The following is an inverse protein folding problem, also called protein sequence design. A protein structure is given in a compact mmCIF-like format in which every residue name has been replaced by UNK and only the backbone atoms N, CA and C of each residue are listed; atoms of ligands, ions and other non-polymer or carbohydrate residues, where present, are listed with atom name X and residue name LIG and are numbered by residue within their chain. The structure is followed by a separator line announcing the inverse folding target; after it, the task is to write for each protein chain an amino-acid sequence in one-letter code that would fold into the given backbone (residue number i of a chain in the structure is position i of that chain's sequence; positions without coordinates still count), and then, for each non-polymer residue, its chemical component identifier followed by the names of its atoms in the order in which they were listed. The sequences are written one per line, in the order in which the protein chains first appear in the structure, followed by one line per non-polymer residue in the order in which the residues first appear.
data_IF_891196108131
#
_entry.id   IF_891196108131
#
_cell.length_a   1.000
_cell.length_b   1.000
_cell.length_c   1.000
_cell.angle_alpha   90.00
_cell.angle_beta   90.00
_cell.angle_gamma   90.00
#
_symmetry.space_group_name_H-M   'P 1'
#
loop_
_entity.id
_entity.type
_entity.pdbx_description
1 polymer ?
#
# COMPACT_ATOMS: atom_id res chain seq x y z
N UNK A 1 76.88 -46.02 20.81
CA UNK A 1 75.46 -45.90 21.17
C UNK A 1 74.71 -44.52 21.88
N UNK A 2 74.40 -43.18 21.08
CA UNK A 2 75.41 -42.02 19.93
C UNK A 2 74.72 -41.00 20.70
N UNK A 3 74.77 -40.20 20.72
CA UNK A 3 74.75 -38.50 21.24
C UNK A 3 74.19 -38.18 19.71
N UNK A 4 74.08 -38.70 18.66
CA UNK A 4 73.39 -38.60 17.24
C UNK A 4 71.78 -38.30 17.19
N UNK A 5 71.03 -39.03 18.45
CA UNK A 5 69.40 -39.30 18.37
C UNK A 5 69.20 -38.13 19.47
N UNK A 6 69.95 -37.41 20.54
CA UNK A 6 69.25 -36.39 20.94
C UNK A 6 68.98 -34.80 20.27
N UNK A 7 70.33 -35.02 19.44
CA UNK A 7 70.44 -33.39 18.96
C UNK A 7 69.70 -33.46 17.75
N UNK A 8 68.95 -34.60 17.02
CA UNK A 8 68.08 -34.69 15.71
C UNK A 8 67.07 -34.64 16.41
N UNK A 9 66.51 -34.90 17.85
CA UNK A 9 65.18 -34.63 17.98
C UNK A 9 65.07 -32.98 18.81
N UNK A 10 66.26 -32.81 19.07
CA UNK A 10 65.86 -31.53 19.49
C UNK A 10 65.36 -30.61 18.36
N UNK A 11 66.40 -31.09 16.92
CA UNK A 11 66.89 -29.60 15.66
C UNK A 11 65.52 -29.89 15.36
N UNK A 12 64.56 -31.46 15.31
CA UNK A 12 63.21 -31.88 14.57
C UNK A 12 62.41 -30.99 15.42
N UNK A 13 62.24 -30.97 16.70
CA UNK A 13 61.27 -29.99 17.06
C UNK A 13 61.40 -28.78 17.45
N UNK A 14 62.27 -27.81 17.15
CA UNK A 14 62.34 -26.71 16.99
C UNK A 14 62.59 -26.15 15.63
N UNK A 15 62.87 -27.38 14.37
CA UNK A 15 62.29 -26.67 13.26
C UNK A 15 60.51 -27.28 13.16
N UNK A 16 60.09 -27.98 13.55
CA UNK A 16 58.52 -28.07 13.47
C UNK A 16 58.04 -27.29 14.36
N UNK A 17 58.15 -26.51 15.68
CA UNK A 17 57.78 -25.36 16.40
C UNK A 17 58.20 -24.01 15.46
N UNK A 18 59.41 -23.77 14.57
CA UNK A 18 59.67 -22.89 13.61
C UNK A 18 58.65 -22.90 12.41
N UNK A 19 58.19 -23.88 11.48
CA UNK A 19 57.42 -24.21 10.92
C UNK A 19 56.25 -23.75 11.16
N UNK A 20 55.82 -24.40 12.61
CA UNK A 20 53.73 -23.80 12.98
C UNK A 20 53.93 -22.40 13.48
N UNK A 21 54.72 -21.81 13.84
CA UNK A 21 54.88 -20.71 13.70
C UNK A 21 54.85 -19.54 12.68
N UNK A 22 55.68 -20.32 11.73
CA UNK A 22 55.80 -19.37 10.59
C UNK A 22 54.74 -19.42 9.68
N UNK A 23 54.32 -20.43 9.53
CA UNK A 23 52.97 -20.79 8.77
C UNK A 23 51.88 -20.94 8.85
N UNK A 24 51.18 -21.02 10.18
CA UNK A 24 50.35 -21.14 11.01
C UNK A 24 49.29 -19.93 10.85
N UNK A 25 49.94 -19.07 10.76
CA UNK A 25 48.93 -17.38 10.81
C UNK A 25 48.97 -17.19 9.26
N UNK A 26 49.97 -17.51 8.28
CA UNK A 26 50.17 -16.65 6.81
C UNK A 26 48.79 -17.73 6.29
N UNK A 27 49.14 -18.99 6.40
CA UNK A 27 48.16 -20.18 5.93
C UNK A 27 46.43 -19.95 6.22
N UNK A 28 46.59 -19.67 7.72
CA UNK A 28 44.94 -19.36 8.07
C UNK A 28 44.14 -18.36 7.84
N UNK A 29 45.11 -16.94 7.59
CA UNK A 29 44.57 -15.84 6.76
C UNK A 29 44.81 -16.03 5.68
N UNK A 30 45.30 -16.50 4.49
CA UNK A 30 45.64 -17.04 3.14
C UNK A 30 43.95 -18.34 3.00
N UNK A 31 43.31 -19.38 4.30
CA UNK A 31 42.28 -19.48 3.68
C UNK A 31 41.27 -19.06 3.97
N UNK A 32 41.08 -17.81 5.42
CA UNK A 32 40.11 -16.38 5.26
C UNK A 32 39.53 -16.07 4.16
N UNK A 33 40.94 -15.66 3.65
CA UNK A 33 41.02 -14.47 2.05
C UNK A 33 40.47 -15.67 1.19
N UNK A 34 40.86 -16.77 0.96
CA UNK A 34 40.02 -17.63 0.17
C UNK A 34 38.77 -17.78 0.43
N UNK A 35 38.29 -18.13 1.40
CA UNK A 35 37.11 -17.99 1.98
C UNK A 35 36.32 -17.59 1.52
N UNK A 36 36.17 -16.28 1.95
CA UNK A 36 35.75 -14.93 2.18
C UNK A 36 35.37 -14.43 0.19
N UNK A 37 36.45 -14.45 -0.49
CA UNK A 37 36.39 -14.71 -1.91
C UNK A 37 35.52 -15.49 -2.19
N UNK A 38 35.41 -17.13 -1.81
CA UNK A 38 34.86 -17.96 -1.91
C UNK A 38 33.19 -17.85 -1.73
N UNK A 39 33.26 -17.24 -1.14
CA UNK A 39 31.46 -17.16 -0.31
C UNK A 39 31.22 -15.89 -1.08
N UNK A 40 31.52 -15.29 -1.03
CA UNK A 40 31.37 -14.12 -1.87
C UNK A 40 31.32 -14.34 -3.53
N UNK A 41 31.79 -14.81 -4.19
CA UNK A 41 32.00 -15.40 -5.85
C UNK A 41 30.97 -16.96 -5.79
N UNK A 42 30.70 -17.26 -4.87
CA UNK A 42 29.75 -18.72 -4.63
C UNK A 42 28.05 -18.02 -4.77
N UNK A 43 28.32 -16.92 -4.03
CA UNK A 43 26.63 -16.18 -3.58
C UNK A 43 26.44 -15.46 -4.86
N UNK A 44 27.46 -14.98 -5.65
CA UNK A 44 27.69 -14.40 -7.09
C UNK A 44 26.99 -15.52 -8.78
N UNK A 45 27.46 -16.34 -7.80
CA UNK A 45 27.64 -17.68 -9.09
C UNK A 45 26.28 -18.34 -8.66
N UNK A 46 25.81 -18.52 -8.06
CA UNK A 46 23.87 -18.60 -7.46
C UNK A 46 23.30 -17.82 -7.60
N UNK A 47 23.78 -16.63 -7.66
CA UNK A 47 22.54 -15.56 -8.54
C UNK A 47 21.93 -16.05 -10.36
N UNK A 48 21.12 -16.52 -10.39
CA UNK A 48 20.90 -16.27 -11.30
C UNK A 48 20.08 -15.14 -11.95
N UNK A 49 20.55 -14.37 -12.82
CA UNK A 49 19.81 -13.39 -13.53
C UNK A 49 18.31 -13.40 -12.91
N UNK A 50 17.92 -13.54 -12.00
CA UNK A 50 16.37 -13.74 -11.55
C UNK A 50 15.69 -11.98 -12.21
N UNK A 51 15.09 -11.96 -13.50
CA UNK A 51 14.78 -10.53 -14.02
C UNK A 51 13.64 -10.58 -12.64
N UNK A 52 13.85 -9.62 -11.84
CA UNK A 52 12.25 -9.70 -10.97
C UNK A 52 11.10 -8.23 -11.40
N UNK A 53 10.59 -8.99 -11.60
CA UNK A 53 9.44 -7.79 -12.30
C UNK A 53 9.70 -6.67 -11.86
N UNK A 54 9.75 -5.63 -12.45
CA UNK A 54 9.88 -4.44 -12.34
C UNK A 54 8.74 -3.37 -11.16
N UNK A 55 7.46 -4.57 -11.53
CA UNK A 55 6.42 -3.82 -10.38
C UNK A 55 6.43 -4.89 -9.37
N UNK A 56 6.19 -4.78 -7.62
CA UNK A 56 5.92 -5.78 -7.01
C UNK A 56 4.87 -4.81 -6.13
N UNK A 57 4.42 -5.62 -5.98
CA UNK A 57 3.09 -5.54 -4.33
C UNK A 57 3.77 -5.04 -3.09
N UNK A 58 2.96 -4.10 -2.69
CA UNK A 58 3.63 -3.87 -1.12
C UNK A 58 4.05 -5.25 0.18
N UNK A 59 4.97 -5.71 0.57
CA UNK A 59 5.34 -6.30 1.55
C UNK A 59 6.39 -6.26 2.59
N UNK A 60 6.07 -6.95 3.68
CA UNK A 60 6.89 -6.28 5.02
C UNK A 60 6.58 -7.53 5.70
N UNK A 61 7.44 -8.74 5.37
CA UNK A 61 7.42 -9.42 6.13
C UNK A 61 6.87 -10.79 5.59
N UNK A 62 6.09 -11.04 7.05
CA UNK A 62 4.74 -12.39 6.47
C UNK A 62 3.83 -11.51 5.90
N UNK A 63 3.46 -10.09 6.11
CA UNK A 63 2.27 -9.23 5.72
C UNK A 63 2.54 -8.83 4.13
N UNK A 64 2.11 -9.86 3.59
CA UNK A 64 1.66 -9.35 1.85
C UNK A 64 0.41 -8.95 1.41
N UNK A 65 0.39 -7.55 0.75
CA UNK A 65 -0.68 -7.10 -0.05
C UNK A 65 -1.13 -7.07 -1.70
N UNK A 66 -2.34 -6.76 -2.06
CA UNK A 66 -1.83 -6.55 -3.58
C UNK A 66 -1.59 -4.90 -4.07
N UNK A 67 -1.40 -4.13 -2.77
CA UNK A 67 -1.07 -2.39 -3.51
C UNK A 67 -0.20 -2.43 -3.88
N UNK A 68 0.15 -2.07 -4.65
CA UNK A 68 1.39 -1.62 -6.12
C UNK A 68 1.04 0.15 -5.67
N UNK A 69 2.53 0.57 -4.65
CA UNK A 69 2.62 1.96 -5.07
C UNK A 69 3.10 2.01 -6.73
N UNK A 70 2.77 2.95 -7.06
CA UNK A 70 2.60 3.74 -8.72
C UNK A 70 3.88 4.89 -8.53
N UNK A 71 3.10 5.80 -7.76
CA UNK A 71 3.74 6.86 -7.68
C UNK A 71 4.49 7.33 -6.53
N UNK A 72 5.42 8.00 -6.04
CA UNK A 72 5.49 8.30 -4.32
C UNK A 72 6.32 7.41 -3.65
N UNK A 73 7.20 7.75 -3.01
CA UNK A 73 8.36 7.25 -2.32
C UNK A 73 7.94 7.35 -0.46
N UNK A 74 7.32 8.28 -0.04
CA UNK A 74 6.87 9.35 1.21
C UNK A 74 8.46 9.72 1.59
N UNK A 75 8.70 10.02 0.97
CA UNK A 75 9.65 10.87 1.74
C UNK A 75 9.52 12.25 0.55
N UNK A 76 9.33 12.49 -0.36
CA UNK A 76 8.96 13.43 -0.75
C UNK A 76 7.34 13.73 -1.44
N UNK A 77 6.90 14.65 -0.55
CA UNK A 77 5.23 15.33 -1.13
C UNK A 77 5.28 15.21 -2.55
N UNK A 78 3.86 14.58 -3.08
CA UNK A 78 3.39 15.61 -4.18
C UNK A 78 2.88 16.06 -4.24
N UNK A 79 2.78 17.33 -4.74
CA UNK A 79 2.11 19.24 -4.87
C UNK A 79 1.04 18.42 -5.36
N UNK A 80 -0.22 19.37 -4.92
CA UNK A 80 -1.45 19.13 -5.11
C UNK A 80 -1.49 19.73 -6.56
N UNK A 81 -0.44 20.79 -7.17
CA UNK A 81 -0.45 21.97 -8.47
C UNK A 81 0.24 21.12 -9.14
N UNK A 82 0.74 19.59 -9.34
CA UNK A 82 1.78 19.11 -10.04
C UNK A 82 0.49 17.88 -10.40
N UNK A 83 -0.47 17.70 -10.07
CA UNK A 83 -1.49 16.96 -9.98
C UNK A 83 -2.59 17.27 -11.34
N UNK A 84 -3.08 16.92 -12.12
CA UNK A 84 -3.70 17.22 -13.57
C UNK A 84 -4.78 16.40 -13.65
N UNK A 85 -5.96 16.57 -13.48
CA UNK A 85 -7.50 15.84 -13.31
C UNK A 85 -8.24 16.28 -14.68
N UNK A 86 -8.28 15.29 -15.27
CA UNK A 86 -9.05 15.54 -16.69
C UNK A 86 -10.37 14.68 -16.46
N UNK A 87 -11.16 15.01 -16.85
CA UNK A 87 -12.71 13.90 -16.97
C UNK A 87 -12.69 14.00 -18.15
N UNK A 88 -12.74 12.90 -18.85
CA UNK A 88 -13.69 12.93 -20.54
C UNK A 88 -14.97 12.48 -20.38
N UNK A 89 -15.89 12.80 -21.67
CA UNK A 89 -16.83 13.23 -22.02
C UNK A 89 -17.65 11.97 -22.13
N UNK A 90 -16.91 10.28 -22.45
CA UNK A 90 -16.83 9.21 -23.00
C UNK A 90 -16.94 8.52 -21.54
N UNK A 91 -18.64 8.05 -21.05
CA UNK A 91 -18.72 7.47 -19.97
C UNK A 91 -18.34 5.77 -20.61
N UNK A 92 -17.72 5.07 -19.69
CA UNK A 92 -17.51 3.63 -19.35
C UNK A 92 -18.89 2.54 -20.13
N UNK A 93 -18.35 1.92 -20.68
CA UNK A 93 -19.09 0.56 -21.29
C UNK A 93 -18.46 -0.75 -20.60
N UNK A 94 -19.61 -1.08 -20.18
CA UNK A 94 -19.28 -3.04 -19.40
C UNK A 94 -19.21 -3.64 -21.55
N UNK A 95 -18.24 -4.33 -21.55
CA UNK A 95 -18.00 -5.57 -22.21
C UNK A 95 -19.45 -6.58 -22.43
N UNK A 96 -19.51 -7.28 -23.76
CA UNK A 96 -21.27 -7.72 -23.75
C UNK A 96 -21.46 -8.60 -22.88
N UNK A 97 -20.12 -9.55 -22.44
CA UNK A 97 -19.53 -11.22 -21.52
C UNK A 97 -20.42 -10.37 -20.46
N UNK A 98 -20.30 -9.20 -19.54
CA UNK A 98 -20.18 -8.85 -18.87
C UNK A 98 -21.56 -7.54 -18.63
N UNK A 99 -22.53 -7.37 -19.42
CA UNK A 99 -23.27 -6.58 -19.45
C UNK A 99 -24.46 -6.74 -18.62
N UNK A 100 -24.44 -8.66 -18.58
CA UNK A 100 -25.17 -9.03 -18.28
C UNK A 100 -25.64 -8.87 -16.69
N UNK A 101 -24.06 -9.02 -16.47
CA UNK A 101 -24.63 -8.70 -14.59
C UNK A 101 -24.90 -7.31 -14.06
N UNK A 102 -24.37 -6.08 -15.10
CA UNK A 102 -25.53 -4.81 -14.49
C UNK A 102 -27.00 -5.21 -14.08
N UNK A 103 -27.75 -6.00 -15.37
CA UNK A 103 -28.94 -5.93 -15.36
C UNK A 103 -28.77 -6.81 -14.28
N UNK A 104 -28.50 -7.86 -13.98
CA UNK A 104 -28.57 -8.32 -12.80
C UNK A 104 -28.96 -8.12 -11.42
N UNK A 105 -27.52 -7.03 -11.25
CA UNK A 105 -27.74 -5.80 -9.96
C UNK A 105 -29.34 -4.93 -9.76
N UNK A 106 -29.42 -4.73 -10.96
CA UNK A 106 -30.14 -3.51 -10.86
C UNK A 106 -31.71 -4.57 -10.98
N UNK A 107 -31.99 -5.59 -11.35
CA UNK A 107 -33.07 -6.55 -10.85
C UNK A 107 -33.08 -6.59 -9.41
N UNK A 108 -31.85 -7.37 -9.24
CA UNK A 108 -31.52 -7.36 -7.43
C UNK A 108 -32.10 -6.03 -6.43
N UNK A 109 -31.85 -4.90 -6.77
CA UNK A 109 -32.09 -3.95 -6.61
C UNK A 109 -33.62 -3.33 -6.17
N UNK A 110 -34.47 -3.66 -7.16
CA UNK A 110 -36.37 -3.70 -7.90
C UNK A 110 -36.65 -4.48 -6.68
N UNK A 111 -35.95 -5.75 -6.68
CA UNK A 111 -36.06 -7.01 -5.95
C UNK A 111 -36.71 -6.71 -4.68
N UNK A 112 -35.25 -5.77 -3.55
CA UNK A 112 -35.03 -5.77 -2.39
C UNK A 112 -36.32 -4.51 -2.14
N UNK A 113 -36.16 -3.67 -3.19
CA UNK A 113 -37.29 -2.39 -3.12
C UNK A 113 -38.92 -3.23 -2.57
N UNK A 114 -38.96 -3.89 -3.45
CA UNK A 114 -40.28 -4.60 -3.70
C UNK A 114 -40.53 -5.17 -2.54
N UNK A 115 -39.57 -5.97 -1.95
CA UNK A 115 -39.58 -6.88 -0.22
C UNK A 115 -39.52 -5.62 0.55
N UNK A 116 -39.38 -4.65 0.61
CA UNK A 116 -39.41 -3.29 1.40
C UNK A 116 -38.57 -3.27 2.17
N UNK A 117 -37.04 -3.86 1.41
CA UNK A 117 -35.82 -3.80 2.16
C UNK A 117 -35.02 -2.91 1.41
N UNK A 118 -33.68 -2.58 2.35
CA UNK A 118 -32.97 -1.33 1.31
C UNK A 118 -32.63 -1.58 0.08
N UNK A 119 -32.88 -0.63 -0.96
CA UNK A 119 -32.52 -1.09 -2.43
C UNK A 119 -31.15 -0.32 -2.44
N UNK A 120 -29.99 -1.05 -3.49
CA UNK A 120 -28.82 -0.44 -3.58
C UNK A 120 -28.88 0.50 -4.41
N UNK A 121 -28.18 2.21 -4.07
CA UNK A 121 -28.81 3.24 -4.77
C UNK A 121 -27.40 3.22 -5.96
N UNK A 122 -27.54 3.29 -7.34
CA UNK A 122 -27.19 3.56 -8.08
C UNK A 122 -26.34 5.07 -8.72
N UNK A 123 -25.34 5.43 -8.24
CA UNK A 123 -24.66 6.58 -7.66
C UNK A 123 -23.56 6.76 -8.89
N UNK A 124 -23.88 8.02 -9.43
CA UNK A 124 -22.52 8.54 -10.49
C UNK A 124 -21.22 8.01 -9.70
N UNK A 125 -20.25 7.81 -10.45
CA UNK A 125 -18.99 7.74 -10.02
C UNK A 125 -17.72 8.17 -11.09
N UNK A 126 -16.54 7.75 -11.04
CA UNK A 126 -15.46 7.81 -11.74
C UNK A 126 -14.93 6.42 -12.01
N UNK A 127 -14.54 6.11 -13.08
CA UNK A 127 -13.11 5.22 -13.60
C UNK A 127 -11.81 5.77 -13.79
N UNK A 128 -11.11 4.69 -13.68
CA UNK A 128 -9.56 5.70 -14.16
C UNK A 128 -9.67 5.16 -15.04
N UNK A 129 -8.91 6.03 -16.40
CA UNK A 129 -9.02 5.41 -17.73
C UNK A 129 -6.90 5.22 -17.39
N UNK A 130 -6.47 6.28 -17.42
CA UNK A 130 -5.22 6.28 -17.41
C UNK A 130 -4.29 7.12 -16.01
N UNK A 131 -3.02 6.87 -15.32
CA UNK A 131 -2.61 7.60 -14.56
C UNK A 131 -1.06 7.15 -15.35
N UNK A 132 -0.97 8.70 -15.91
CA UNK A 132 0.22 8.95 -16.43
C UNK A 132 1.87 9.48 -15.67
N UNK A 133 2.83 9.68 -15.05
CA UNK A 133 3.85 9.91 -14.67
C UNK A 133 4.57 11.08 -15.85
N UNK A 134 4.89 11.84 -15.64
CA UNK A 134 5.73 12.70 -16.33
C UNK A 134 6.71 13.68 -14.92
N UNK A 135 7.69 14.34 -16.00
CA UNK A 135 8.54 14.50 -14.78
C UNK A 135 8.76 16.50 -15.52
N UNK A 136 8.85 17.16 -15.01
CA UNK A 136 9.34 18.93 -15.50
C UNK A 136 10.96 18.93 -15.97
N UNK A 137 10.56 19.46 -17.43
CA UNK A 137 12.16 19.63 -17.91
C UNK A 137 12.51 19.72 -17.03
N UNK A 138 12.50 20.66 -16.52
CA UNK A 138 13.78 21.48 -15.72
C UNK A 138 14.21 21.03 -14.49
N UNK A 139 13.57 20.73 -13.76
CA UNK A 139 13.15 19.93 -11.90
C UNK A 139 13.68 18.53 -11.70
N UNK A 140 12.75 17.91 -12.92
CA UNK A 140 12.81 16.64 -12.66
C UNK A 140 11.66 16.61 -11.54
N UNK A 141 10.35 17.38 -11.19
CA UNK A 141 9.39 17.08 -10.44
C UNK A 141 8.82 16.21 -11.10
N UNK A 142 7.86 15.16 -10.67
CA UNK A 142 7.26 14.42 -10.99
C UNK A 142 5.63 15.22 -11.20
N UNK A 143 4.87 14.67 -12.65
CA UNK A 143 3.64 15.60 -12.92
C UNK A 143 3.08 14.57 -12.93
N UNK A 144 1.40 14.21 -12.16
CA UNK A 144 0.75 13.14 -12.47
C UNK A 144 -0.95 13.32 -13.10
N UNK A 145 -0.46 12.98 -14.38
CA UNK A 145 -1.80 13.46 -15.16
C UNK A 145 -2.91 12.15 -15.20
N UNK A 146 -4.06 12.41 -14.49
CA UNK A 146 -4.96 11.49 -13.79
C UNK A 146 -5.99 11.58 -14.99
N UNK A 147 -6.55 10.48 -15.77
CA UNK A 147 -7.67 10.61 -16.85
C UNK A 147 -8.56 10.02 -16.27
N UNK A 148 -10.05 10.40 -16.15
CA UNK A 148 -10.89 9.69 -15.77
C UNK A 148 -12.30 9.58 -16.66
N UNK A 149 -12.94 8.84 -16.81
CA UNK A 149 -14.05 8.39 -17.68
C UNK A 149 -15.64 8.47 -16.15
N UNK A 150 -16.55 8.55 -16.88
CA UNK A 150 -18.27 8.56 -15.76
C UNK A 150 -18.30 7.73 -16.22
N UNK A 151 -18.77 6.69 -15.08
CA UNK A 151 -19.24 5.42 -15.12
C UNK A 151 -20.44 5.68 -13.83
N UNK A 152 -21.09 4.35 -13.15
CA UNK A 152 -22.02 4.56 -11.91
C UNK A 152 -21.69 3.34 -11.50
N UNK A 153 -21.93 3.30 -9.91
CA UNK A 153 -22.14 2.62 -9.03
C UNK A 153 -22.34 0.55 -9.32
N UNK A 154 -23.04 0.32 -10.66
CA UNK A 154 -23.96 -0.99 -10.53
C UNK A 154 -22.67 -1.43 -11.56
N UNK A 155 -21.89 -0.22 -12.66
CA UNK A 155 -20.79 -0.81 -13.40
C UNK A 155 -19.82 -1.34 -12.49
N UNK A 156 -19.19 -0.37 -11.06
CA UNK A 156 -18.28 -0.64 -10.63
C UNK A 156 -18.79 -2.01 -9.68
N UNK A 157 -20.14 -2.64 -9.30
CA UNK A 157 -20.12 -3.86 -8.54
C UNK A 157 -20.19 -5.04 -9.66
N UNK A 158 -20.42 -4.57 -10.77
CA UNK A 158 -20.58 -5.73 -11.95
C UNK A 158 -18.47 -5.74 -12.30
N UNK A 159 -17.70 -4.90 -12.10
CA UNK A 159 -16.45 -5.01 -12.69
C UNK A 159 -15.83 -5.45 -11.22
N UNK A 160 -15.95 -5.11 -10.22
CA UNK A 160 -15.48 -5.76 -8.79
C UNK A 160 -15.83 -7.25 -8.97
N UNK A 161 -16.11 -8.46 -9.75
CA UNK A 161 -16.97 -9.49 -10.04
C UNK A 161 -15.44 -10.70 -10.86
N UNK A 162 -14.06 -9.97 -10.29
CA UNK A 162 -13.33 -10.48 -11.41
C UNK A 162 -12.98 -11.50 -11.40
N UNK A 163 -13.16 -12.69 -10.35
CA UNK A 163 -12.89 -13.98 -10.52
C UNK A 163 -14.51 -14.63 -11.15
N UNK A 164 -15.95 -13.82 -10.80
CA UNK A 164 -16.77 -14.68 -11.49
C UNK A 164 -16.25 -14.84 -12.96
N UNK A 165 -16.68 -16.33 -13.04
CA UNK A 165 -16.56 -17.14 -14.59
C UNK A 165 -17.68 -16.71 -15.51
N UNK A 166 -17.49 -16.12 -16.57
CA UNK A 166 -17.87 -16.07 -18.23
C UNK A 166 -18.52 -17.40 -18.67
N UNK A 167 -19.37 -16.96 -19.90
CA UNK A 167 -20.30 -17.95 -20.34
C UNK A 167 -18.93 -19.34 -20.97
N UNK A 168 -18.01 -18.72 -20.93
CA UNK A 168 -16.78 -19.50 -21.49
C UNK A 168 -15.82 -20.37 -20.72
N UNK A 169 -16.28 -20.09 -19.56
CA UNK A 169 -15.05 -20.28 -18.38
C UNK A 169 -14.69 -19.56 -18.11
N UNK A 170 -13.72 -19.06 -18.61
CA UNK A 170 -13.20 -17.90 -17.89
C UNK A 170 -13.18 -16.79 -17.24
N UNK A 171 -12.36 -15.85 -16.76
CA UNK A 171 -12.71 -14.65 -15.76
C UNK A 171 -12.16 -13.02 -16.20
N UNK A 172 -12.92 -12.72 -15.76
CA UNK A 172 -12.70 -11.23 -16.29
C UNK A 172 -11.29 -10.66 -15.83
N UNK A 173 -10.76 -11.22 -14.59
CA UNK A 173 -9.10 -11.32 -14.62
C UNK A 173 -8.25 -12.15 -15.29
N UNK A 174 -8.62 -13.29 -15.67
CA UNK A 174 -8.16 -14.30 -16.60
C UNK A 174 -7.88 -13.26 -18.00
N UNK A 175 -8.95 -12.66 -18.58
CA UNK A 175 -9.46 -12.05 -20.18
C UNK A 175 -9.07 -10.81 -20.44
N UNK A 176 -8.73 -9.57 -19.14
CA UNK A 176 -8.63 -8.16 -19.35
C UNK A 176 -7.65 -8.04 -18.89
N UNK A 177 -7.12 -9.09 -17.86
CA UNK A 177 -5.75 -7.97 -16.97
C UNK A 177 -4.39 -9.20 -17.32
N UNK A 178 -3.56 -8.48 -17.65
CA UNK A 178 -2.35 -8.84 -17.70
C UNK A 178 -1.50 -8.94 -16.28
N UNK A 179 -0.86 -9.80 -15.54
CA UNK A 179 -0.43 -9.78 -14.33
C UNK A 179 1.06 -9.62 -14.59
N UNK A 180 2.15 -9.34 -15.66
CA UNK A 180 2.99 -8.98 -15.66
C UNK A 180 2.93 -7.34 -15.80
N UNK A 181 2.01 -6.54 -16.94
CA UNK A 181 1.64 -5.04 -16.95
C UNK A 181 0.35 -5.20 -15.85
N UNK A 182 0.55 -4.20 -14.85
CA UNK A 182 -0.28 -4.48 -14.09
C UNK A 182 -1.04 -3.63 -14.29
N UNK A 183 -0.09 -2.00 -15.02
CA UNK A 183 -0.84 -0.65 -15.04
C UNK A 183 -1.97 -0.72 -16.14
N UNK A 184 -1.65 -1.59 -17.33
CA UNK A 184 -2.53 -2.17 -18.02
C UNK A 184 -3.81 -2.45 -17.96
N UNK A 185 -5.33 -1.75 -17.75
CA UNK A 185 -6.22 -2.35 -17.76
C UNK A 185 -7.47 -2.06 -18.54
N UNK A 186 -8.73 -2.22 -18.83
CA UNK A 186 -9.47 -1.52 -19.23
C UNK A 186 -10.08 -0.30 -18.44
N UNK A 187 -10.31 0.58 -18.46
CA UNK A 187 -11.33 1.65 -17.45
C UNK A 187 -12.67 1.09 -16.91
N UNK A 188 -13.35 0.20 -17.79
CA UNK A 188 -14.30 -0.80 -17.06
C UNK A 188 -14.12 -1.84 -15.56
N UNK A 189 -12.33 -2.12 -15.95
CA UNK A 189 -12.25 -2.44 -15.04
C UNK A 189 -11.64 -1.62 -13.18
N UNK A 190 -11.24 -0.09 -14.35
CA UNK A 190 -11.02 0.64 -12.59
C UNK A 190 -12.01 1.53 -12.27
N UNK A 191 -13.10 1.45 -12.07
CA UNK A 191 -14.12 2.19 -11.57
C UNK A 191 -14.53 2.53 -9.71
N UNK A 192 -13.04 2.53 -9.76
CA UNK A 192 -12.97 2.49 -8.03
C UNK A 192 -11.46 3.87 -7.51
N UNK A 193 -12.10 4.69 -7.42
CA UNK A 193 -10.69 5.64 -7.42
C UNK A 193 -11.62 6.22 -5.63
N UNK A 194 -10.67 6.61 -5.03
CA UNK A 194 -10.69 7.03 -3.62
C UNK A 194 -9.03 7.78 -2.71
N UNK A 195 -9.28 8.39 -1.92
CA UNK A 195 -8.22 9.01 -0.88
C UNK A 195 -7.93 8.03 0.54
N UNK A 196 -6.93 7.72 0.94
CA UNK A 196 -6.28 6.75 1.88
C UNK A 196 -5.91 8.03 2.92
N UNK A 197 -6.10 7.85 3.99
CA UNK A 197 -5.20 8.98 4.78
C UNK A 197 -5.04 8.39 6.55
N UNK A 198 -3.77 9.05 6.55
CA UNK A 198 -3.02 8.56 7.65
C UNK A 198 -3.13 9.71 8.77
N UNK A 199 -4.08 9.97 9.61
CA UNK A 199 -3.91 10.94 10.51
C UNK A 199 -3.16 10.18 11.74
N UNK A 200 -2.04 11.44 12.07
CA UNK A 200 -1.67 11.38 13.59
C UNK A 200 -2.25 12.90 14.25
N UNK A 201 -2.46 12.28 15.42
CA UNK A 201 -2.99 13.31 16.49
C UNK A 201 -1.64 14.10 16.88
N UNK A 202 -1.97 15.17 17.55
CA UNK A 202 -1.11 15.94 18.31
C UNK A 202 0.12 15.20 19.44
N UNK A 203 -0.45 14.44 19.99
CA UNK A 203 0.14 13.99 20.75
C UNK A 203 1.08 12.60 20.16
N UNK A 204 1.17 12.22 18.93
CA UNK A 204 1.40 11.30 18.23
C UNK A 204 0.55 9.92 18.38
N UNK A 205 0.02 10.16 18.24
CA UNK A 205 -1.09 8.72 18.04
C UNK A 205 -1.67 8.45 16.54
N UNK A 206 -1.60 7.49 15.26
CA UNK A 206 -1.89 6.79 14.68
C UNK A 206 -3.36 6.62 14.69
N UNK A 207 -4.11 6.77 14.32
CA UNK A 207 -5.61 6.30 13.96
C UNK A 207 -5.52 5.41 13.17
N UNK A 208 -6.15 4.09 13.97
CA UNK A 208 -6.57 3.00 12.53
C UNK A 208 -7.95 2.63 12.97
N UNK A 209 -8.47 2.39 11.87
CA UNK A 209 -10.51 1.98 11.72
C UNK A 209 -9.96 0.76 11.72
N UNK A 210 -11.33 -0.22 12.36
CA UNK A 210 -11.37 -0.82 11.64
C UNK A 210 -12.97 -1.11 11.17
N UNK A 211 -13.27 -1.59 9.80
CA UNK A 211 -14.34 -1.27 9.34
C UNK A 211 -15.20 -2.60 9.97
N UNK A 212 -16.66 -1.85 10.05
CA UNK A 212 -18.31 -3.05 10.87
C UNK A 212 -18.36 -4.04 10.22
N UNK A 213 -18.89 -4.93 10.82
CA UNK A 213 -18.98 -6.31 10.33
C UNK A 213 -20.51 -6.01 9.36
N UNK A 214 -20.86 -4.92 9.65
CA UNK A 214 -22.59 -4.74 8.83
C UNK A 214 -22.07 -4.04 7.61
N UNK A 215 -20.91 -3.76 7.00
CA UNK A 215 -20.54 -2.69 5.96
C UNK A 215 -20.21 -3.99 4.92
N UNK A 216 -20.98 -3.34 3.23
CA UNK A 216 -20.95 -4.96 2.38
C UNK A 216 -19.67 -4.87 1.58
N UNK A 217 -18.76 -4.11 1.89
CA UNK A 217 -17.68 -4.10 1.29
C UNK A 217 -16.52 -4.30 2.59
N UNK A 218 -15.67 -5.54 2.94
CA UNK A 218 -14.72 -5.90 3.24
C UNK A 218 -14.72 -5.88 4.83
N UNK A 219 -15.99 -6.71 5.39
CA UNK A 219 -16.64 -6.39 6.97
C UNK A 219 -14.92 -7.08 7.72
N UNK A 220 -15.08 -6.05 8.99
CA UNK A 220 -13.93 -6.55 10.15
C UNK A 220 -12.26 -6.79 9.32
N UNK A 221 -12.55 -5.82 8.51
CA UNK A 221 -10.96 -5.44 8.05
C UNK A 221 -10.32 -4.22 8.50
N UNK A 222 -8.89 -4.37 9.14
CA UNK A 222 -8.48 -2.93 9.54
C UNK A 222 -8.09 -1.99 8.08
N UNK A 223 -8.40 -0.84 8.18
CA UNK A 223 -8.37 0.25 7.18
C UNK A 223 -7.31 1.21 7.89
N UNK A 224 -7.04 2.17 6.72
CA UNK A 224 -6.80 3.54 7.02
C UNK A 224 -7.75 4.49 8.05
N UNK A 225 -7.13 6.03 8.34
CA UNK A 225 -7.90 6.51 9.32
C UNK A 225 -8.84 7.05 9.14
N UNK A 226 -8.77 7.38 7.73
CA UNK A 226 -9.93 7.95 6.78
C UNK A 226 -9.83 7.48 5.20
N UNK A 227 -11.17 6.60 5.09
CA UNK A 227 -11.26 5.90 3.80
C UNK A 227 -12.21 7.04 3.03
N UNK A 228 -12.01 7.65 1.55
CA UNK A 228 -12.67 8.17 1.06
C UNK A 228 -13.19 8.15 -0.09
N UNK A 229 -14.28 7.48 -1.16
CA UNK A 229 -14.60 7.45 -2.16
C UNK A 229 -14.69 9.05 -3.14
N UNK A 230 -13.95 8.44 -4.21
CA UNK A 230 -14.60 10.29 -5.39
C UNK A 230 -16.30 9.81 -5.57
N UNK A 231 -17.21 10.51 -5.33
CA UNK A 231 -18.37 10.97 -5.93
C UNK A 231 -18.50 11.78 -6.67
N UNK A 232 -19.15 11.57 -7.98
CA UNK A 232 -19.32 12.03 -8.99
C UNK A 232 -20.22 13.55 -8.97
N UNK A 233 -21.10 12.75 -8.00
CA UNK A 233 -22.47 14.07 -7.93
C UNK A 233 -22.06 15.21 -6.73
N UNK A 234 -20.81 14.73 -6.03
CA UNK A 234 -20.52 15.38 -4.49
C UNK A 234 -19.06 16.54 -5.25
N UNK A 235 -18.09 15.89 -5.73
CA UNK A 235 -16.64 16.11 -6.03
C UNK A 235 -16.61 16.79 -7.70
N UNK A 236 -17.48 16.45 -8.39
CA UNK A 236 -17.55 17.49 -9.40
C UNK A 236 -18.28 18.94 -9.40
N UNK A 237 -16.94 20.15 -9.34
CA UNK A 237 -17.13 21.71 -8.70
C UNK A 237 -18.11 22.11 -9.61
N UNK A 238 -19.23 21.72 -10.20
CA UNK A 238 -19.97 22.20 -11.63
C UNK A 238 -19.73 22.34 -12.53
N UNK A 239 -18.89 21.14 -13.15
CA UNK A 239 -18.16 21.06 -14.25
C UNK A 239 -16.64 20.78 -14.31
N UNK A 240 -16.48 21.46 -13.76
CA UNK A 240 -14.87 20.99 -12.85
C UNK A 240 -14.35 19.41 -12.54
N UNK A 241 -12.88 19.24 -12.58
CA UNK A 241 -12.40 17.88 -12.59
C UNK A 241 -12.33 18.20 -11.02
N UNK A 242 -12.14 16.88 -10.43
CA UNK A 242 -12.40 16.66 -9.12
C UNK A 242 -10.82 16.49 -8.43
N UNK A 243 -11.16 17.15 -7.54
CA UNK A 243 -9.70 17.80 -6.72
C UNK A 243 -9.64 16.80 -5.12
N UNK A 244 -8.84 15.95 -5.83
CA UNK A 244 -8.23 14.87 -4.56
C UNK A 244 -8.11 15.49 -3.07
N UNK A 245 -7.48 16.51 -2.75
CA UNK A 245 -7.43 16.81 -1.76
C UNK A 245 -8.59 18.05 -0.92
N UNK A 246 -9.84 18.30 -1.93
CA UNK A 246 -10.72 18.17 -1.52
C UNK A 246 -12.17 16.91 -1.08
N UNK A 247 -11.80 16.00 -1.72
CA UNK A 247 -11.88 14.85 -1.43
C UNK A 247 -11.47 14.34 0.14
N UNK A 248 -10.44 14.54 -0.03
CA UNK A 248 -9.64 14.03 1.24
C UNK A 248 -9.98 14.99 2.60
N UNK A 249 -10.50 16.38 2.00
CA UNK A 249 -10.89 17.13 3.37
C UNK A 249 -12.51 16.73 3.80
N UNK A 250 -12.89 16.36 2.67
CA UNK A 250 -14.38 16.11 2.55
C UNK A 250 -14.44 14.51 3.76
N UNK A 251 -13.50 13.78 3.73
CA UNK A 251 -13.51 12.21 4.30
C UNK A 251 -13.34 12.61 5.93
N UNK A 252 -12.02 13.76 5.96
CA UNK A 252 -11.76 13.62 7.22
C UNK A 252 -12.78 14.64 8.12
N UNK A 253 -13.96 15.97 7.72
CA UNK A 253 -15.03 15.95 7.54
C UNK A 253 -16.41 15.29 8.51
N UNK A 254 -16.09 14.13 7.51
CA UNK A 254 -17.86 13.02 7.13
C UNK A 254 -17.23 12.01 8.33
N UNK A 255 -15.79 11.46 8.26
CA UNK A 255 -15.51 10.30 9.39
C UNK A 255 -15.18 10.67 10.59
N UNK A 256 -14.47 11.94 10.97
CA UNK A 256 -13.59 12.49 12.37
C UNK A 256 -14.02 13.61 12.67
N UNK A 257 -15.10 14.30 11.86
CA UNK A 257 -15.45 16.06 12.17
C UNK A 257 -14.60 16.77 12.36
N UNK A 258 -13.25 16.85 11.69
CA UNK A 258 -12.23 17.99 12.17
C UNK A 258 -12.67 18.55 10.75
N UNK A 259 -12.10 20.05 10.87
CA UNK A 259 -12.17 21.26 9.56
C UNK A 259 -10.57 21.08 9.35
N UNK A 260 -10.30 22.07 8.07
CA UNK A 260 -9.41 21.89 7.63
C UNK A 260 -8.40 22.71 8.07
N UNK A 261 -8.84 23.37 8.76
CA UNK A 261 -7.85 24.59 9.66
C UNK A 261 -6.92 23.60 10.62
N UNK A 262 -7.55 22.68 10.95
CA UNK A 262 -7.44 21.67 12.78
C UNK A 262 -5.88 20.88 12.28
N UNK A 263 -5.50 20.39 11.01
CA UNK A 263 -4.45 19.86 10.09
C UNK A 263 -3.98 20.15 9.25
N UNK A 264 -2.43 19.77 8.95
CA UNK A 264 -1.76 19.57 7.36
C UNK A 264 -2.64 18.55 6.98
N UNK A 265 -2.14 18.64 5.55
CA UNK A 265 -2.93 17.01 4.60
C UNK A 265 -1.84 17.54 3.39
N UNK A 266 -1.50 16.60 3.56
CA UNK A 266 0.03 15.85 2.18
C UNK A 266 -0.12 14.96 1.51
N UNK A 267 -0.55 15.05 0.29
CA UNK A 267 -0.48 13.58 -0.22
C UNK A 267 1.03 13.34 -1.12
N UNK A 268 1.08 11.96 -0.98
CA UNK A 268 2.53 10.87 -0.53
C UNK A 268 2.73 9.84 -1.60
N UNK A 269 1.33 9.68 -1.75
CA UNK A 269 1.66 8.86 -3.21
C UNK A 269 0.08 8.20 -4.37
N UNK A 270 0.62 7.80 -4.87
CA UNK A 270 -0.93 7.00 -5.73
C UNK A 270 -0.29 5.65 -6.01
N UNK A 271 -1.75 4.58 -5.24
CA UNK A 271 -1.56 3.23 -5.31
C UNK A 271 -2.47 2.50 -6.00
N UNK A 272 -2.59 1.63 -6.30
CA UNK A 272 -3.42 0.39 -6.73
C UNK A 272 -3.21 -1.06 -6.25
N UNK A 273 -4.48 -1.09 -5.81
CA UNK A 273 -4.69 -2.46 -5.51
C UNK A 273 -5.54 -3.21 -6.54
N UNK A 274 -3.95 -4.27 -7.29
CA UNK A 274 -4.57 -5.13 -8.23
C UNK A 274 -5.29 -6.25 -8.44
N UNK A 275 -5.87 -6.48 -6.82
CA UNK A 275 -6.66 -7.54 -7.00
C UNK A 275 -7.87 -7.00 -7.14
N UNK A 276 -8.00 -5.73 -6.34
CA UNK A 276 -9.64 -5.17 -6.73
C UNK A 276 -9.61 -4.27 -7.53
N UNK A 277 -8.51 -3.77 -8.54
CA UNK A 277 -8.47 -3.01 -9.32
C UNK A 277 -8.95 -1.22 -8.93
N UNK A 278 -8.79 -1.12 -7.67
CA UNK A 278 -8.83 0.19 -6.70
C UNK A 278 -7.72 1.17 -6.95
N UNK A 279 -7.70 2.48 -7.56
CA UNK A 279 -6.57 3.43 -6.98
C UNK A 279 -7.22 4.00 -6.13
N UNK A 280 -6.20 4.54 -5.32
CA UNK A 280 -5.89 5.06 -4.16
C UNK A 280 -4.90 6.60 -3.95
N UNK A 281 -5.10 7.63 -3.89
CA UNK A 281 -4.54 8.59 -3.58
C UNK A 281 -4.05 8.52 -1.89
N UNK A 282 -2.65 8.23 -1.97
CA UNK A 282 -2.57 8.24 0.02
C UNK A 282 -2.07 9.58 1.01
N UNK A 283 -2.67 10.08 1.67
CA UNK A 283 -2.14 11.11 1.81
C UNK A 283 -2.18 10.70 3.69
N UNK A 284 -1.14 12.18 4.20
CA UNK A 284 -0.58 11.70 5.43
C UNK A 284 -1.31 12.99 5.83
N UNK A 285 -1.85 13.15 7.16
CA UNK A 285 -2.18 14.34 7.98
C UNK A 285 -2.34 14.37 9.25
N UNK A 286 -1.14 15.40 9.68
CA UNK A 286 -1.42 15.33 11.28
C UNK A 286 -2.03 17.05 11.92
N UNK A 287 -3.17 16.63 12.84
CA UNK A 287 -3.16 17.30 13.83
C UNK A 287 -2.16 18.31 14.38
N UNK A 288 -3.25 19.30 14.45
CA UNK A 288 -2.18 20.89 14.83
C UNK A 288 -2.13 20.90 16.62
N UNK A 289 -3.56 20.59 16.98
CA UNK A 289 -3.46 20.68 18.49
C UNK A 289 -4.68 19.44 19.04
N UNK A 290 -5.63 18.64 18.54
CA UNK A 290 -6.27 17.82 18.71
C UNK A 290 -5.06 16.51 18.90
N UNK A 291 -5.44 16.16 20.50
CA UNK A 291 -4.99 14.96 20.89
C UNK A 291 -5.78 13.26 21.07
N UNK A 292 -5.07 12.89 21.06
CA UNK A 292 -5.96 11.32 20.61
C UNK A 292 -7.39 11.05 21.88
N UNK A 293 -7.26 11.59 23.15
CA UNK A 293 -8.50 11.46 23.99
C UNK A 293 -9.16 12.50 23.71
N UNK A 294 -8.93 13.64 23.09
CA UNK A 294 -10.17 14.49 22.80
C UNK A 294 -10.66 14.00 21.53
N UNK A 295 -10.06 13.76 20.26
CA UNK A 295 -10.48 13.37 19.31
C UNK A 295 -11.56 12.32 19.41
N UNK A 296 -11.67 10.90 20.24
CA UNK A 296 -11.82 9.96 20.17
C UNK A 296 -13.44 10.96 21.44
N UNK A 297 -13.27 11.82 22.42
CA UNK A 297 -14.57 12.39 22.80
C UNK A 297 -15.23 13.20 21.80
N UNK A 298 -14.68 13.75 20.91
CA UNK A 298 -15.71 14.21 19.50
C UNK A 298 -16.12 13.48 18.75
N UNK A 299 -15.37 12.18 18.54
CA UNK A 299 -15.82 10.92 17.90
C UNK A 299 -17.26 10.38 18.31
N UNK A 300 -17.31 10.15 20.31
CA UNK A 300 -18.48 10.08 21.19
C UNK A 300 -19.31 11.02 21.05
N UNK A 301 -19.75 12.40 20.69
CA UNK A 301 -20.42 13.34 20.50
C UNK A 301 -21.40 13.38 19.44
N UNK A 302 -20.51 12.37 18.30
CA UNK A 302 -21.56 11.98 16.92
C UNK A 302 -20.72 12.27 15.91
N UNK A 303 -20.74 11.58 15.21
CA UNK A 303 -19.67 11.09 13.59
C UNK A 303 -21.00 11.30 12.32
N UNK A 304 -20.58 11.74 11.19
CA UNK A 304 -21.66 11.38 10.12
C UNK A 304 -21.88 9.97 9.95
N UNK A 305 -20.67 9.29 9.85
CA UNK A 305 -20.53 7.89 9.60
C UNK A 305 -20.09 6.85 10.42
N UNK A 306 -20.60 7.23 11.69
CA UNK A 306 -19.93 6.51 12.85
C UNK A 306 -20.07 4.33 12.86
N UNK A 307 -21.45 4.55 12.02
CA UNK A 307 -21.59 3.46 11.17
C UNK A 307 -20.98 2.35 10.47
N UNK A 308 -20.30 2.98 10.15
CA UNK A 308 -19.29 2.17 9.09
C UNK A 308 -18.17 1.82 9.88
N UNK A 309 -17.84 2.22 10.81
CA UNK A 309 -16.62 1.72 11.64
C UNK A 309 -17.28 1.12 13.03
N UNK A 310 -16.29 0.14 13.65
CA UNK A 310 -16.36 -1.12 14.80
C UNK A 310 -15.65 -0.57 15.86
N UNK A 311 -14.08 -0.39 15.55
CA UNK A 311 -13.19 -0.43 16.18
C UNK A 311 -12.08 0.97 15.92
N UNK A 312 -11.46 1.65 17.04
CA UNK A 312 -10.48 2.75 16.63
C UNK A 312 -9.67 2.66 16.91
N UNK A 313 -8.48 2.35 17.01
CA UNK A 313 -6.69 2.20 17.80
C UNK A 313 -6.52 3.35 17.98
N UNK A 314 -5.92 3.82 18.84
CA UNK A 314 -4.43 4.77 18.73
C UNK A 314 -3.21 4.51 19.06
N UNK A 315 -2.30 4.20 18.41
CA UNK A 315 -1.53 3.53 17.96
C UNK A 315 -0.06 4.38 18.01
N UNK A 316 0.84 4.37 18.96
CA UNK A 316 1.74 5.67 19.08
C UNK A 316 2.68 5.59 18.12
N UNK A 317 2.65 6.81 17.65
CA UNK A 317 3.41 6.85 16.14
C UNK A 317 4.78 7.27 16.25
N UNK A 318 5.27 6.10 16.30
CA UNK A 318 6.86 5.41 15.76
C UNK A 318 6.93 4.43 15.48
N UNK A 319 8.13 3.75 14.08
CA UNK A 319 8.43 3.00 13.37
C UNK A 319 8.29 2.07 13.84
N UNK A 320 9.22 1.48 14.85
CA UNK A 320 8.63 0.10 15.78
C UNK A 320 7.49 -0.43 16.19
N UNK A 321 6.67 1.08 16.78
CA UNK A 321 5.27 0.57 17.43
C UNK A 321 4.15 0.07 15.53
N UNK A 322 4.50 1.01 15.19
CA UNK A 322 3.79 0.69 13.97
C UNK A 322 3.94 -0.36 13.00
N UNK A 323 5.14 -1.11 12.85
CA UNK A 323 5.60 -2.37 12.49
C UNK A 323 5.04 -2.86 12.84
N UNK A 324 5.05 -3.21 14.43
CA UNK A 324 4.54 -4.14 15.39
C UNK A 324 3.48 -4.37 15.17
N UNK A 325 2.68 -3.59 15.25
CA UNK A 325 1.22 -2.92 15.07
C UNK A 325 0.74 -3.93 14.02
N UNK A 326 1.22 -3.67 12.88
CA UNK A 326 1.10 -3.93 11.43
C UNK A 326 1.52 -5.68 11.34
N UNK A 327 2.32 -5.85 12.05
CA UNK A 327 2.89 -7.39 12.12
C UNK A 327 2.05 -8.22 13.12
N UNK A 328 1.26 -7.75 13.84
CA UNK A 328 0.45 -8.73 14.70
C UNK A 328 -0.13 -9.96 14.11
N UNK A 329 -0.06 -10.88 14.47
CA UNK A 329 -0.57 -12.47 14.04
C UNK A 329 -2.13 -12.54 14.32
N UNK A 330 -2.97 -11.75 15.05
CA UNK A 330 -4.51 -11.46 14.80
C UNK A 330 -4.88 -10.23 13.89
N UNK A 331 -3.74 -10.05 12.99
CA UNK A 331 -4.40 -9.12 12.28
C UNK A 331 -3.38 -9.06 10.79
N UNK A 332 -2.26 -9.57 10.83
CA UNK A 332 -1.21 -9.53 9.76
C UNK A 332 -1.98 -10.17 8.33
N UNK A 333 -2.99 -10.92 8.59
CA UNK A 333 -4.16 -11.22 6.66
C UNK A 333 -5.19 -10.78 6.85
N UNK A 334 -5.07 -9.49 8.00
CA UNK A 334 -7.25 -8.85 7.77
C UNK A 334 -7.02 -7.47 7.63
N UNK A 335 -5.87 -6.76 6.74
CA UNK A 335 -5.40 -5.75 6.44
C UNK A 335 -6.43 -5.29 5.35
N UNK A 336 -7.03 -3.98 5.16
CA UNK A 336 -7.24 -3.63 3.67
C UNK A 336 -6.21 -3.09 2.75
N UNK A 337 -6.32 -3.98 1.25
CA UNK A 337 -4.37 -4.23 1.38
C UNK A 337 -3.79 -2.52 0.87
N UNK A 338 -4.53 -1.82 0.92
CA UNK A 338 -3.55 -0.54 0.79
C UNK A 338 -3.37 -0.36 1.99
N UNK A 339 -3.84 0.14 2.93
CA UNK A 339 -3.61 0.41 4.41
C UNK A 339 -2.17 0.72 4.98
N UNK A 340 -1.80 -0.98 4.50
CA UNK A 340 -0.19 -1.11 5.03
C UNK A 340 0.72 -0.45 4.51
N UNK A 341 0.31 -0.16 3.34
CA UNK A 341 1.62 0.44 2.23
C UNK A 341 1.64 2.40 2.82
N UNK A 342 -0.07 2.59 2.73
CA UNK A 342 -0.54 3.88 3.69
C UNK A 342 0.44 4.36 4.61
N UNK A 343 0.56 3.57 5.89
CA UNK A 343 1.27 3.70 7.19
C UNK A 343 2.80 3.84 6.86
N UNK A 344 3.60 2.87 5.88
CA UNK A 344 4.42 2.65 5.76
C UNK A 344 5.18 3.73 5.02
N UNK A 345 4.73 4.47 4.40
CA UNK A 345 4.72 5.83 3.61
C UNK A 345 4.55 7.10 4.90
N UNK A 346 3.71 7.02 5.53
CA UNK A 346 3.60 7.60 6.31
C UNK A 346 4.60 7.92 7.58
N UNK A 347 4.77 6.74 7.78
CA UNK A 347 6.48 6.48 8.75
C UNK A 347 7.54 7.35 7.83
N UNK A 348 7.65 6.90 6.51
CA UNK A 348 8.69 7.60 5.36
C UNK A 348 9.05 8.94 5.71
N UNK A 349 7.81 9.70 5.91
CA UNK A 349 7.48 11.03 5.43
C UNK A 349 8.02 11.81 6.53
N UNK A 350 7.77 11.16 8.21
CA UNK A 350 7.93 11.57 9.05
C UNK A 350 9.60 11.77 9.75
N UNK A 351 9.94 9.98 9.09
CA UNK A 351 11.05 9.50 10.28
C UNK A 351 12.43 9.32 9.17
N UNK A 352 12.13 9.19 7.98
CA UNK A 352 12.88 8.92 6.74
C UNK A 352 12.75 7.54 6.82
N UNK A 353 12.92 7.23 4.96
CA UNK A 353 13.65 5.57 4.44
C UNK A 353 14.49 4.98 5.39
N UNK A 354 15.27 5.67 5.33
CA UNK A 354 16.17 5.14 5.95
C UNK A 354 16.43 4.39 7.69
N UNK A 355 15.76 5.48 8.42
CA UNK A 355 15.24 5.01 9.51
C UNK A 355 14.46 3.14 9.84
N UNK A 356 12.87 3.99 9.18
CA UNK A 356 11.40 2.84 9.13
C UNK A 356 12.19 1.77 8.56
N UNK A 357 13.19 1.42 7.48
CA UNK A 357 13.45 0.07 6.68
C UNK A 357 14.73 -0.82 7.70
N UNK A 358 15.05 0.60 8.36
CA UNK A 358 16.28 -0.26 9.46
C UNK A 358 15.62 -1.04 10.56
N UNK A 359 14.50 -0.26 11.06
CA UNK A 359 13.57 -1.12 12.39
C UNK A 359 13.16 -1.85 11.78
N UNK A 360 12.01 -2.27 10.04
CA UNK A 360 11.68 -3.24 9.70
C UNK A 360 12.75 -4.60 9.97
N UNK A 361 13.89 -4.02 9.42
CA UNK A 361 14.78 -5.22 9.04
C UNK A 361 15.35 -5.65 10.37
N UNK A 362 15.11 -4.83 11.51
CA UNK A 362 15.47 -4.98 12.97
C UNK A 362 14.23 -6.22 13.43
N UNK A 363 12.68 -5.71 13.20
CA UNK A 363 11.64 -6.35 13.61
C UNK A 363 11.63 -7.86 13.22
N UNK A 364 12.04 -8.09 11.22
CA UNK A 364 11.68 -9.10 10.67
C UNK A 364 12.76 -10.15 11.46
N UNK A 365 14.06 -10.26 11.65
CA UNK A 365 15.04 -10.81 12.42
C UNK A 365 14.54 -11.75 13.51
N UNK A 366 13.88 -10.61 14.32
CA UNK A 366 13.04 -11.30 15.52
C UNK A 366 11.61 -11.99 15.26
N UNK A 367 11.05 -12.38 14.33
CA UNK A 367 10.29 -13.05 13.88
C UNK A 367 10.52 -14.25 13.34
#
# INVERSE_FOLDING_TARGET
MDGIDVVNGVVGAVLGMLFAVLFQQPLHDAWYRLRRRSTSAIRSLGRQDESAPAWRAFSLGPLQTSALIVEGDGELPISPETVHVHVLDEEVTLPSDMAGWRDEIAAESERLQAEGRAPLWNGPRYAVESLDISRTALEERPEVHLRLRPTDYYTFLAAQQLDRRLPDGTTPRSRYLDPDEPLKAPAFLQCSLGVNIAVVTADDMLVVTQRSDRVRMAPGVWNSSVNEGLSRHIDSSGRNAPDLHAVARRGMREELSLEAHEYTLTLLAFVLDVDRRAWSGHFYARLQELKSTDLQARMSRGVADRWEHQTIDFVPFRPTTVVRYLLRDDRVHRWAPTAPALYHLALVHVFSRRTVERVEAQILRRL
#
